data_IF_527738768378
#
_entry.id   IF_527738768378
#
_cell.length_a   1.000
_cell.length_b   1.000
_cell.length_c   1.000
_cell.angle_alpha   90.00
_cell.angle_beta   90.00
_cell.angle_gamma   90.00
#
_symmetry.space_group_name_H-M   'P 1'
#
loop_
_entity.id
_entity.type
_entity.pdbx_description
1 polymer ?
#
# COMPACT_ATOMS: atom_id res chain seq x y z
N UNK A 1 20.11 -15.97 -8.84
CA UNK A 1 19.70 -15.83 -10.24
C UNK A 1 19.21 -14.97 -10.73
N UNK A 2 20.02 -14.55 -12.55
CA UNK A 2 19.44 -13.32 -12.75
C UNK A 2 18.01 -13.31 -13.17
N UNK A 3 16.83 -11.80 -12.88
CA UNK A 3 15.54 -11.95 -13.26
C UNK A 3 15.27 -12.37 -14.46
N UNK A 4 16.66 -12.25 -16.08
CA UNK A 4 16.33 -12.55 -17.43
C UNK A 4 15.90 -14.42 -17.53
N UNK A 5 16.78 -14.68 -16.50
CA UNK A 5 16.56 -16.97 -16.47
C UNK A 5 15.73 -17.14 -15.75
N UNK A 6 14.78 -16.27 -14.89
CA UNK A 6 13.81 -16.71 -14.04
C UNK A 6 12.75 -16.90 -14.76
N UNK A 7 11.05 -17.77 -14.57
CA UNK A 7 10.18 -18.17 -15.18
C UNK A 7 9.23 -17.36 -13.66
N UNK A 8 8.61 -16.30 -13.97
CA UNK A 8 8.06 -15.22 -13.08
C UNK A 8 6.68 -15.51 -13.30
N UNK A 9 5.84 -15.46 -12.43
CA UNK A 9 4.31 -15.72 -12.05
C UNK A 9 3.99 -14.57 -11.86
N UNK A 10 3.16 -13.88 -12.70
CA UNK A 10 2.22 -12.31 -12.20
C UNK A 10 0.97 -12.81 -11.67
N UNK A 11 0.87 -12.61 -10.37
CA UNK A 11 -0.61 -13.18 -9.96
C UNK A 11 -0.85 -11.82 -10.03
N UNK A 12 -2.28 -11.92 -10.32
CA UNK A 12 -3.33 -10.39 -9.94
C UNK A 12 -4.29 -10.87 -10.16
N UNK A 13 -5.88 -9.57 -9.94
CA UNK A 13 -6.82 -10.35 -10.19
C UNK A 13 -7.66 -10.03 -8.14
N UNK A 14 -7.85 -11.45 -7.40
CA UNK A 14 -8.31 -11.02 -6.47
C UNK A 14 -9.86 -11.88 -6.24
N UNK A 15 -10.16 -11.89 -4.88
CA UNK A 15 -12.03 -11.16 -4.26
C UNK A 15 -12.24 -10.12 -3.65
N UNK A 16 -11.46 -9.07 -3.69
CA UNK A 16 -11.15 -8.13 -3.26
C UNK A 16 -12.10 -7.07 -4.29
N UNK A 17 -12.71 -6.20 -3.76
CA UNK A 17 -13.22 -4.83 -4.75
C UNK A 17 -12.65 -3.81 -5.59
N UNK A 18 -11.08 -4.17 -5.20
CA UNK A 18 -10.18 -3.72 -5.67
C UNK A 18 -9.36 -4.54 -7.60
N UNK A 19 -10.28 -5.31 -7.50
CA UNK A 19 -9.83 -6.85 -8.93
C UNK A 19 -9.52 -6.12 -9.74
N UNK A 20 -10.50 -5.00 -10.51
CA UNK A 20 -9.72 -4.19 -11.60
C UNK A 20 -8.95 -3.57 -11.72
N UNK A 21 -8.36 -2.76 -10.34
CA UNK A 21 -6.70 -1.96 -10.39
C UNK A 21 -5.88 -3.10 -10.52
N UNK A 22 -6.03 -4.21 -9.91
CA UNK A 22 -5.42 -5.45 -9.69
C UNK A 22 -4.56 -6.36 -10.91
N UNK A 23 -5.87 -6.32 -12.06
CA UNK A 23 -5.58 -6.57 -13.13
C UNK A 23 -4.38 -5.91 -13.71
N UNK A 24 -5.31 -4.76 -14.03
CA UNK A 24 -4.41 -3.67 -14.58
C UNK A 24 -2.86 -3.60 -14.22
N UNK A 25 -2.76 -3.36 -12.56
CA UNK A 25 -1.72 -3.64 -12.29
C UNK A 25 -0.44 -4.64 -12.65
N UNK A 26 -1.28 -5.98 -12.29
CA UNK A 26 -0.26 -7.07 -13.38
C UNK A 26 0.00 -7.31 -14.91
N UNK A 27 -1.11 -6.42 -15.21
CA UNK A 27 -0.88 -6.37 -16.69
C UNK A 27 0.23 -5.59 -17.61
N UNK A 28 0.29 -3.83 -16.70
CA UNK A 28 1.62 -3.41 -16.62
C UNK A 28 2.81 -4.26 -16.12
N UNK A 29 2.98 -4.44 -15.32
CA UNK A 29 3.95 -5.11 -14.83
C UNK A 29 4.21 -6.53 -15.68
N UNK A 30 3.26 -6.93 -16.27
CA UNK A 30 4.05 -8.42 -17.39
C UNK A 30 4.10 -7.75 -18.64
N UNK A 31 3.64 -6.23 -18.81
CA UNK A 31 4.18 -6.27 -19.93
C UNK A 31 5.62 -5.58 -20.00
N UNK A 32 6.16 -4.94 -18.94
CA UNK A 32 6.97 -4.22 -18.53
C UNK A 32 8.00 -5.29 -18.35
N UNK A 33 7.81 -6.77 -17.77
CA UNK A 33 9.07 -7.26 -17.41
C UNK A 33 9.17 -8.43 -18.77
N UNK A 34 7.85 -8.39 -19.65
CA UNK A 34 8.28 -9.04 -20.69
C UNK A 34 9.00 -8.19 -21.80
N UNK A 35 9.31 -6.82 -22.23
CA UNK A 35 10.11 -5.93 -22.47
C UNK A 35 11.25 -6.09 -21.93
N UNK A 36 11.78 -6.40 -20.79
CA UNK A 36 12.90 -6.75 -20.45
C UNK A 36 13.37 -7.92 -20.61
N UNK A 37 13.12 -9.02 -21.09
CA UNK A 37 13.32 -10.61 -21.26
C UNK A 37 13.46 -11.02 -20.58
N UNK A 38 12.37 -10.94 -19.15
CA UNK A 38 11.66 -11.50 -18.68
C UNK A 38 10.62 -12.94 -19.09
N UNK A 39 10.98 -13.95 -18.69
CA UNK A 39 9.95 -15.27 -19.00
C UNK A 39 8.94 -14.86 -17.86
N UNK A 40 7.32 -14.98 -18.54
CA UNK A 40 6.58 -14.82 -17.14
C UNK A 40 5.49 -15.63 -17.96
N UNK A 41 4.23 -15.71 -16.89
CA UNK A 41 3.20 -15.91 -16.83
C UNK A 41 2.11 -15.32 -16.47
N UNK A 42 1.01 -14.68 -16.65
CA UNK A 42 -0.34 -14.41 -16.00
C UNK A 42 -1.26 -15.21 -15.59
N UNK A 43 -1.12 -14.77 -14.29
CA UNK A 43 -2.24 -16.17 -13.45
C UNK A 43 -3.26 -14.63 -12.63
N UNK A 44 -4.99 -15.12 -13.46
CA UNK A 44 -5.87 -14.61 -12.48
C UNK A 44 -6.03 -15.19 -11.78
N UNK A 45 -5.91 -14.97 -10.45
CA UNK A 45 -6.58 -15.14 -9.09
C UNK A 45 -8.01 -15.14 -8.83
N UNK A 46 -8.80 -15.91 -8.64
CA UNK A 46 -10.32 -15.97 -8.98
C UNK A 46 -11.03 -16.15 -7.38
N UNK A 47 -10.30 -16.72 -6.58
CA UNK A 47 -10.69 -17.54 -5.70
C UNK A 47 -9.34 -17.06 -4.17
N UNK A 48 -10.02 -17.50 -2.98
CA UNK A 48 -9.31 -17.07 -1.77
C UNK A 48 -7.79 -18.21 -2.01
N UNK A 49 -7.74 -19.00 -3.14
CA UNK A 49 -6.55 -20.16 -3.33
C UNK A 49 -5.90 -20.14 -4.39
N UNK A 50 -4.53 -19.84 -4.58
CA UNK A 50 -3.95 -19.49 -5.80
C UNK A 50 -3.56 -20.93 -5.97
N UNK A 51 -3.35 -20.62 -7.29
CA UNK A 51 -2.63 -21.92 -8.25
C UNK A 51 -1.61 -21.51 -8.97
N UNK A 52 -0.06 -21.74 -8.55
CA UNK A 52 0.83 -21.51 -9.10
C UNK A 52 1.25 -22.29 -9.81
N UNK A 53 1.50 -21.81 -11.47
CA UNK A 53 1.98 -22.68 -12.33
C UNK A 53 3.41 -23.33 -12.42
N UNK A 54 3.34 -24.73 -13.03
CA UNK A 54 4.29 -25.49 -12.31
C UNK A 54 6.14 -24.98 -13.24
N UNK A 55 7.26 -25.31 -12.27
CA UNK A 55 8.39 -24.20 -13.05
C UNK A 55 8.52 -22.95 -12.46
N UNK A 56 7.54 -22.44 -12.01
CA UNK A 56 7.62 -20.91 -11.46
C UNK A 56 8.54 -20.78 -10.56
N UNK A 57 9.69 -20.17 -10.87
CA UNK A 57 10.57 -19.97 -9.87
C UNK A 57 10.08 -18.62 -8.73
N UNK A 58 9.32 -17.52 -9.04
CA UNK A 58 8.89 -16.57 -8.10
C UNK A 58 7.84 -15.77 -8.81
N UNK A 59 6.78 -15.47 -7.93
CA UNK A 59 5.59 -15.01 -8.16
C UNK A 59 5.54 -13.82 -7.59
N UNK A 60 5.24 -12.36 -8.41
CA UNK A 60 5.70 -11.03 -8.36
C UNK A 60 3.73 -10.86 -8.06
N UNK A 61 3.81 -10.57 -7.26
CA UNK A 61 1.65 -9.79 -6.54
C UNK A 61 1.96 -8.51 -6.76
N UNK A 62 0.15 -8.44 -7.39
CA UNK A 62 -0.05 -7.54 -7.90
C UNK A 62 -1.45 -7.65 -6.99
N UNK A 63 -1.67 -8.13 -6.64
CA UNK A 63 -3.76 -8.52 -6.03
C UNK A 63 -3.30 -7.14 -4.76
N UNK A 64 -4.43 -6.31 -4.54
CA UNK A 64 -4.94 -5.66 -3.97
C UNK A 64 -6.01 -5.51 -2.99
N UNK A 65 -6.06 -5.65 -1.70
CA UNK A 65 -7.41 -5.25 -0.65
C UNK A 65 -7.29 -7.04 -0.06
N UNK A 66 -8.23 -7.46 0.39
CA UNK A 66 -8.27 -8.63 1.37
C UNK A 66 -7.70 -9.82 0.40
N UNK A 67 -7.20 -10.65 0.93
CA UNK A 67 -6.69 -11.95 0.74
C UNK A 67 -4.90 -11.53 0.10
N UNK A 68 -4.63 -10.64 -0.59
CA UNK A 68 -3.34 -9.83 -1.29
C UNK A 68 -3.06 -9.38 -0.66
N UNK A 69 -3.18 -8.13 0.23
CA UNK A 69 -2.70 -7.59 1.37
C UNK A 69 -2.68 -8.10 2.77
N UNK A 70 -3.53 -9.07 2.78
CA UNK A 70 -3.93 -9.01 4.85
C UNK A 70 -3.24 -10.32 5.15
N UNK A 71 -1.90 -10.79 4.43
CA UNK A 71 -0.81 -11.53 4.85
C UNK A 71 -1.29 -13.47 4.60
N UNK A 72 -2.86 -13.44 3.75
CA UNK A 72 -2.77 -14.69 3.67
C UNK A 72 -2.52 -15.24 2.25
N UNK A 73 -2.41 -14.80 1.19
CA UNK A 73 -1.34 -14.76 0.22
C UNK A 73 -0.28 -15.46 0.24
N UNK A 74 0.28 -14.44 1.03
CA UNK A 74 1.83 -14.43 1.64
C UNK A 74 1.99 -15.84 2.19
N UNK A 75 1.42 -16.39 3.20
CA UNK A 75 0.85 -17.09 3.86
C UNK A 75 1.06 -18.73 3.04
N UNK A 76 -0.15 -18.50 2.08
CA UNK A 76 -0.01 -19.69 1.43
C UNK A 76 0.88 -20.10 0.57
N UNK A 77 1.68 -18.96 -0.11
CA UNK A 77 3.20 -19.07 -1.06
C UNK A 77 4.21 -19.59 -0.29
N UNK A 78 4.15 -18.94 1.64
CA UNK A 78 5.14 -19.67 2.05
C UNK A 78 4.63 -21.20 2.67
N UNK A 79 3.75 -21.87 2.61
CA UNK A 79 3.29 -22.86 2.87
C UNK A 79 4.26 -23.62 1.14
N UNK A 80 3.67 -23.50 0.41
CA UNK A 80 4.23 -23.86 -0.61
C UNK A 80 6.03 -24.01 -1.33
N UNK A 81 6.57 -23.18 -0.60
CA UNK A 81 7.73 -23.20 -0.26
C UNK A 81 8.24 -21.99 -1.76
N UNK A 82 7.08 -20.85 -2.15
CA UNK A 82 7.61 -20.38 -3.64
C UNK A 82 7.60 -19.03 -3.36
N UNK A 83 8.80 -18.69 -3.98
CA UNK A 83 9.15 -17.30 -3.40
C UNK A 83 8.12 -16.11 -4.53
N UNK A 84 8.36 -15.01 -3.54
CA UNK A 84 7.36 -13.94 -4.03
C UNK A 84 7.74 -12.56 -3.82
N UNK A 85 7.63 -11.77 -4.25
CA UNK A 85 7.79 -10.45 -4.00
C UNK A 85 6.86 -9.53 -3.06
N UNK A 86 7.62 -8.63 -2.42
CA UNK A 86 7.32 -7.71 -1.72
C UNK A 86 7.44 -8.11 0.52
N UNK A 87 6.37 -7.52 0.87
CA UNK A 87 6.66 -8.24 2.52
C UNK A 87 6.07 -9.43 2.61
N UNK A 88 6.39 -10.32 3.55
CA UNK A 88 6.01 -11.36 4.24
C UNK A 88 4.41 -11.32 4.72
N UNK A 89 4.31 -12.53 4.99
CA UNK A 89 2.81 -12.56 5.79
C UNK A 89 2.64 -12.05 7.01
N UNK A 90 3.41 -11.98 7.93
CA UNK A 90 3.26 -11.46 9.34
C UNK A 90 3.14 -9.78 8.70
N UNK A 91 4.23 -9.21 8.13
CA UNK A 91 4.37 -7.97 8.01
C UNK A 91 2.81 -7.28 7.09
N UNK A 92 3.00 -8.08 5.90
CA UNK A 92 1.62 -7.96 5.77
C UNK A 92 0.42 -7.90 6.23
N UNK A 93 -0.25 -8.64 7.09
CA UNK A 93 -1.12 -8.46 8.07
C UNK A 93 -1.10 -7.57 9.06
N UNK A 94 0.06 -7.17 9.63
CA UNK A 94 0.17 -6.28 10.39
C UNK A 94 -0.03 -4.82 9.55
N UNK A 95 0.27 -4.44 8.45
CA UNK A 95 0.17 -3.40 7.75
C UNK A 95 -0.84 -3.19 7.31
N UNK A 96 -1.91 -4.28 7.22
CA UNK A 96 -3.07 -3.84 6.66
C UNK A 96 -4.46 -3.91 7.80
N UNK A 97 -4.11 -4.07 8.78
CA UNK A 97 -5.01 -3.60 10.04
C UNK A 97 -3.94 -2.53 10.55
N UNK A 98 -4.78 -1.54 10.69
CA UNK A 98 -4.66 -0.25 11.36
C UNK A 98 -4.80 0.24 12.29
N UNK A 99 -5.32 -0.59 13.39
CA UNK A 99 -5.21 -0.31 14.74
C UNK A 99 -3.79 -0.96 15.07
N UNK A 100 -3.48 -2.57 14.64
CA UNK A 100 -2.38 -2.73 15.25
C UNK A 100 -0.96 -2.18 14.52
N UNK A 101 -0.99 -1.52 13.82
CA UNK A 101 0.13 -0.89 12.79
C UNK A 101 0.06 0.47 13.23
N UNK A 102 -0.82 1.11 14.11
CA UNK A 102 -0.92 2.23 14.78
C UNK A 102 -0.19 2.17 16.22
N UNK A 103 -0.24 0.76 16.58
CA UNK A 103 0.26 0.74 18.12
C UNK A 103 1.53 0.25 17.62
N UNK A 104 2.21 -0.71 17.05
CA UNK A 104 3.51 -1.11 16.63
C UNK A 104 4.11 0.64 15.96
N UNK A 105 3.32 1.52 15.25
CA UNK A 105 4.32 2.48 14.43
C UNK A 105 4.56 3.69 16.07
N UNK A 106 3.52 3.62 16.78
CA UNK A 106 3.22 4.52 17.94
C UNK A 106 4.59 4.08 19.04
N UNK A 107 4.51 2.19 19.08
CA UNK A 107 5.92 2.24 20.06
C UNK A 107 6.89 2.43 19.55
N UNK A 108 7.47 2.79 18.32
CA UNK A 108 8.47 3.18 17.34
C UNK A 108 8.63 4.89 17.51
N UNK A 109 7.54 5.35 18.00
CA UNK A 109 7.89 7.13 18.03
C UNK A 109 7.49 7.64 17.04
N UNK A 110 6.65 6.98 15.86
CA UNK A 110 6.38 7.45 14.82
C UNK A 110 4.84 8.44 14.93
N UNK A 111 5.09 9.56 14.72
CA UNK A 111 3.82 10.28 14.19
C UNK A 111 2.84 9.76 13.77
N UNK A 112 1.73 9.91 14.58
CA UNK A 112 0.03 9.36 13.92
C UNK A 112 -1.15 10.06 14.50
N UNK A 113 -1.87 9.95 13.89
CA UNK A 113 -3.15 10.83 14.29
C UNK A 113 -3.24 9.78 15.36
N UNK A 114 -4.51 10.27 16.70
CA UNK A 114 -4.93 9.61 17.75
C UNK A 114 -5.84 8.95 16.82
N UNK A 115 -6.68 7.64 16.79
CA UNK A 115 -7.33 6.73 16.90
C UNK A 115 -7.58 5.22 17.93
N UNK A 116 -8.61 4.70 17.85
CA UNK A 116 -9.11 4.00 18.82
C UNK A 116 -10.14 3.09 18.14
N UNK A 117 -10.24 2.03 18.11
CA UNK A 117 -11.54 0.87 17.76
C UNK A 117 -13.14 1.62 18.21
N UNK A 118 -13.62 1.85 17.36
CA UNK A 118 -14.86 2.44 16.83
C UNK A 118 -15.82 1.18 17.70
N UNK A 119 -16.82 2.21 18.94
CA UNK A 119 -17.51 1.22 19.05
C UNK A 119 -19.21 2.69 19.67
N UNK A 120 -20.09 1.52 19.41
CA UNK A 120 -21.52 2.72 19.98
C UNK A 120 -21.40 3.57 21.48
N UNK A 121 -20.04 3.00 22.34
CA UNK A 121 -19.88 3.69 23.60
C UNK A 121 -18.98 4.37 23.51
N UNK A 122 -17.85 4.70 22.71
CA UNK A 122 -16.94 5.22 22.70
C UNK A 122 -16.93 6.05 21.39
N UNK A 123 -18.06 7.01 21.13
CA UNK A 123 -18.20 7.36 20.13
C UNK A 123 -17.52 8.70 20.52
N UNK A 124 -17.21 9.60 19.45
CA UNK A 124 -16.33 11.24 19.25
C UNK A 124 -17.29 12.41 18.91
N UNK A 125 -16.99 13.39 19.55
CA UNK A 125 -18.02 14.63 18.89
C UNK A 125 -17.15 14.92 17.63
N UNK A 126 -17.21 15.53 17.08
CA UNK A 126 -16.69 16.13 15.52
C UNK A 126 -15.22 16.90 16.11
N UNK A 127 -14.73 17.35 15.07
CA UNK A 127 -14.07 16.74 13.79
C UNK A 127 -13.12 15.30 14.04
N UNK A 128 -13.72 14.10 13.27
CA UNK A 128 -13.14 12.98 13.25
C UNK A 128 -13.15 12.17 11.97
N UNK A 129 -12.33 11.03 11.68
CA UNK A 129 -12.80 10.14 10.84
C UNK A 129 -12.66 8.68 11.18
N UNK A 130 -14.42 8.26 10.79
CA UNK A 130 -14.44 6.93 10.94
C UNK A 130 -14.13 5.82 9.61
N UNK A 131 -13.37 4.85 9.39
CA UNK A 131 -13.20 4.09 8.75
C UNK A 131 -12.70 2.61 8.95
N UNK A 132 -13.25 1.88 7.86
CA UNK A 132 -12.77 0.08 8.06
C UNK A 132 -11.63 -0.13 9.09
N UNK A 133 -10.95 -0.82 9.78
CA UNK A 133 -9.51 -0.84 10.04
C UNK A 133 -8.77 -1.80 9.25
N UNK A 134 -9.69 -2.91 8.32
CA UNK A 134 -8.81 -3.61 7.39
C UNK A 134 -9.56 -3.44 5.78
N UNK A 135 -9.47 -2.47 5.35
CA UNK A 135 -9.65 -1.87 3.96
C UNK A 135 -8.73 -0.74 3.27
N UNK A 136 -8.82 -1.27 1.91
CA UNK A 136 -8.04 -0.12 1.27
C UNK A 136 -8.87 0.68 0.24
N UNK A 137 -8.19 1.51 -0.21
CA UNK A 137 -8.96 2.21 -1.30
C UNK A 137 -9.58 3.39 -0.82
N UNK A 138 -9.92 3.62 0.47
CA UNK A 138 -10.68 4.71 0.91
C UNK A 138 -11.86 4.13 0.76
N UNK A 139 -12.52 3.02 1.17
CA UNK A 139 -13.87 2.02 1.06
C UNK A 139 -14.33 2.51 1.68
N UNK A 140 -15.25 2.92 2.36
CA UNK A 140 -16.22 3.11 3.39
C UNK A 140 -15.51 4.36 4.76
N UNK A 141 -14.84 5.36 4.30
CA UNK A 141 -13.74 5.70 4.66
C UNK A 141 -15.00 7.15 4.94
N UNK A 142 -15.26 7.95 6.20
CA UNK A 142 -16.22 9.23 6.54
C UNK A 142 -15.67 10.16 7.17
N UNK A 143 -15.41 11.11 6.67
CA UNK A 143 -14.48 12.63 6.90
C UNK A 143 -16.09 13.28 7.72
N UNK A 144 -15.57 12.80 8.95
CA UNK A 144 -17.23 13.71 10.10
C UNK A 144 -16.44 14.94 10.91
N UNK A 145 -17.40 15.96 10.32
CA UNK A 145 -16.76 17.56 10.45
C UNK A 145 -18.31 18.02 11.76
N UNK A 146 -19.32 17.40 11.63
CA UNK A 146 -20.57 17.81 11.82
C UNK A 146 -21.94 16.76 12.55
N UNK A 147 -22.36 16.91 13.46
CA UNK A 147 -22.79 15.80 13.81
C UNK A 147 -23.92 14.66 13.00
N UNK A 148 -24.42 16.00 11.63
CA UNK A 148 -25.36 15.23 10.89
C UNK A 148 -24.41 14.61 9.74
N UNK A 149 -23.54 14.38 9.76
CA UNK A 149 -22.37 13.76 8.98
C UNK A 149 -21.92 12.75 10.44
N UNK A 150 -21.97 12.81 11.64
CA UNK A 150 -21.69 11.98 12.48
C UNK A 150 -22.94 10.60 12.89
N UNK A 151 -24.12 11.07 12.29
CA UNK A 151 -25.25 10.54 11.93
C UNK A 151 -25.30 9.70 10.83
N UNK A 152 -25.25 9.88 10.05
CA UNK A 152 -24.91 9.50 8.69
C UNK A 152 -23.44 8.26 8.90
N UNK A 153 -22.58 8.76 9.38
CA UNK A 153 -21.48 7.92 9.16
C UNK A 153 -21.86 6.62 10.48
N UNK A 154 -22.19 7.65 11.56
CA UNK A 154 -22.88 5.75 12.57
C UNK A 154 -23.31 4.67 12.00
N UNK A 155 -24.87 5.12 10.86
CA UNK A 155 -25.51 4.25 10.30
C UNK A 155 -24.60 3.46 8.93
N UNK A 156 -23.88 4.07 8.67
CA UNK A 156 -22.72 3.22 7.46
C UNK A 156 -22.25 2.49 8.14
N UNK A 157 -21.40 2.64 9.35
CA UNK A 157 -20.58 2.01 10.09
C UNK A 157 -21.63 0.81 10.23
N UNK A 158 -22.84 1.02 11.13
CA UNK A 158 -23.67 0.35 11.57
C UNK A 158 -24.15 -1.47 10.64
N UNK A 159 -23.75 -1.12 9.71
CA UNK A 159 -24.00 -1.67 8.26
C UNK A 159 -22.59 -2.50 8.14
N UNK A 160 -21.60 -2.03 8.05
CA UNK A 160 -20.32 -2.34 7.65
C UNK A 160 -19.82 -3.71 8.24
N UNK A 161 -19.36 -5.07 7.40
CA UNK A 161 -18.94 -6.41 8.36
C UNK A 161 -17.64 -5.96 8.41
N UNK A 162 -17.16 -6.05 9.86
CA UNK A 162 -16.20 -5.74 10.26
C UNK A 162 -15.77 -4.83 10.82
N UNK A 163 -14.55 -4.78 11.46
CA UNK A 163 -14.35 -3.97 12.88
C UNK A 163 -14.27 -1.93 12.10
N UNK A 164 -14.82 -1.32 12.68
CA UNK A 164 -14.41 0.14 12.67
C UNK A 164 -13.35 0.80 13.33
N UNK A 165 -13.11 1.77 13.22
CA UNK A 165 -12.05 2.49 13.97
C UNK A 165 -12.06 3.75 13.55
N UNK A 166 -11.94 5.02 14.27
CA UNK A 166 -12.57 6.36 14.54
C UNK A 166 -10.72 6.60 14.91
N UNK A 167 -10.84 8.04 14.21
CA UNK A 167 -9.35 8.95 14.17
C UNK A 167 -9.79 10.81 14.13
N UNK A 168 -8.35 11.12 14.90
CA UNK A 168 -8.64 12.39 14.50
C UNK A 168 -8.47 13.06 13.39
N UNK A 169 -9.08 13.35 12.86
CA UNK A 169 -9.28 14.16 11.44
C UNK A 169 -7.96 15.19 11.54
N UNK A 170 -6.68 15.10 10.63
CA UNK A 170 -6.22 15.60 10.28
C UNK A 170 -6.29 16.53 8.98
N UNK A 171 -6.68 17.52 8.97
CA UNK A 171 -6.66 18.54 7.30
C UNK A 171 -5.42 18.77 6.91
N UNK A 172 -4.94 18.60 5.60
CA UNK A 172 -3.54 19.14 5.17
C UNK A 172 -3.29 18.37 3.89
N UNK A 173 -2.17 18.38 3.79
CA UNK A 173 -1.46 18.01 1.98
C UNK A 173 -1.74 16.45 2.32
N UNK A 174 -2.10 15.47 1.03
CA UNK A 174 -2.00 14.25 1.23
C UNK A 174 -0.40 14.11 0.29
N UNK A 175 0.45 13.50 1.08
CA UNK A 175 1.75 12.93 0.77
C UNK A 175 2.43 11.53 0.87
N UNK A 176 2.76 10.81 -0.43
CA UNK A 176 3.33 9.23 0.39
C UNK A 176 4.67 9.39 -0.26
N UNK A 177 5.55 8.63 0.09
CA UNK A 177 6.94 7.99 0.39
C UNK A 177 6.63 6.47 -0.19
N UNK A 178 7.55 6.05 -1.39
CA UNK A 178 7.52 4.86 -1.31
C UNK A 178 9.01 4.52 -1.32
N UNK A 179 9.08 3.16 -0.99
CA UNK A 179 10.36 2.50 -0.30
C UNK A 179 10.64 1.08 -1.36
N UNK A 180 11.88 1.16 -2.01
CA UNK A 180 12.34 -0.19 -2.22
C UNK A 180 13.32 -0.44 -1.95
N UNK A 181 13.67 -1.68 -1.65
CA UNK A 181 15.29 -2.48 -1.09
C UNK A 181 15.04 -1.50 0.06
N UNK A 182 16.07 -0.39 0.33
CA UNK A 182 16.42 0.57 1.55
C UNK A 182 16.66 1.90 1.13
N UNK A 183 16.11 2.24 -0.14
CA UNK A 183 16.04 3.60 -1.14
C UNK A 183 14.39 3.65 -0.76
N UNK A 184 14.64 5.25 0.10
CA UNK A 184 13.28 6.05 0.20
C UNK A 184 13.68 6.75 -1.38
N UNK A 185 12.31 6.88 -1.98
CA UNK A 185 12.08 7.53 -3.30
C UNK A 185 11.58 9.07 -3.49
N UNK A 186 11.36 9.81 -3.89
CA UNK A 186 10.75 10.92 -3.82
C UNK A 186 9.77 11.41 -3.37
N UNK A 187 8.95 12.13 -2.58
CA UNK A 187 7.71 12.49 -1.88
C UNK A 187 7.02 12.89 -3.35
N UNK A 188 5.53 12.21 -3.19
CA UNK A 188 4.67 12.44 -4.24
C UNK A 188 3.51 13.06 -3.36
N UNK A 189 3.24 14.13 -4.16
CA UNK A 189 2.30 14.99 -3.24
C UNK A 189 1.13 14.69 -4.09
N UNK A 190 0.07 14.56 -3.50
CA UNK A 190 -1.44 13.96 -3.95
C UNK A 190 -2.67 15.18 -4.00
N UNK A 191 -3.03 15.79 -5.10
CA UNK A 191 -4.36 16.93 -4.94
C UNK A 191 -5.37 16.75 -5.57
N UNK A 192 -6.30 16.09 -4.65
CA UNK A 192 -7.39 15.78 -5.59
C UNK A 192 -8.31 17.66 -6.29
N UNK A 193 -9.02 17.12 -7.37
CA UNK A 193 -9.07 18.80 -7.88
C UNK A 193 -10.36 18.46 -7.23
N UNK A 194 -11.17 17.57 -6.16
CA UNK A 194 -11.98 17.99 -5.84
C UNK A 194 -12.66 16.68 -4.37
N UNK A 195 -12.78 17.63 -3.11
CA UNK A 195 -12.88 16.76 -1.94
C UNK A 195 -11.53 16.12 -1.35
N UNK A 196 -11.39 14.87 -0.68
CA UNK A 196 -10.50 13.78 -0.83
C UNK A 196 -9.87 13.05 -1.38
N UNK A 197 -8.91 12.12 -1.26
CA UNK A 197 -8.01 11.30 -2.31
C UNK A 197 -8.98 10.14 -1.55
N UNK A 198 -10.42 10.03 -2.84
CA UNK A 198 -11.28 8.83 -2.54
C UNK A 198 -10.90 7.73 -3.78
N UNK A 199 -12.01 6.45 -3.63
CA UNK A 199 -12.10 5.72 -4.43
C UNK A 199 -12.03 6.21 -5.89
N UNK A 200 -13.00 7.19 -5.92
CA UNK A 200 -13.67 8.23 -7.22
C UNK A 200 -11.93 8.77 -7.63
N UNK A 201 -11.12 9.48 -6.72
CA UNK A 201 -10.18 10.21 -6.85
C UNK A 201 -9.13 9.56 -7.73
N UNK A 202 -8.79 8.73 -7.14
CA UNK A 202 -8.09 7.68 -7.04
C UNK A 202 -8.00 6.75 -8.75
N UNK A 203 -8.78 6.86 -8.93
CA UNK A 203 -9.07 6.04 -10.54
C UNK A 203 -9.87 6.45 -11.32
N UNK A 204 -9.84 7.38 -11.61
CA UNK A 204 -11.11 8.50 -12.65
C UNK A 204 -9.44 9.33 -12.79
N UNK A 205 -9.00 9.33 -14.59
CA UNK A 205 -8.23 10.41 -15.01
C UNK A 205 -8.61 11.56 -15.12
N UNK A 206 -7.76 12.74 -14.69
CA UNK A 206 -7.72 13.91 -14.10
C UNK A 206 -8.13 14.36 -12.86
N UNK A 207 -9.01 13.82 -11.83
CA UNK A 207 -9.50 13.97 -10.81
C UNK A 207 -8.69 14.07 -9.97
N UNK A 208 -7.31 13.80 -9.86
CA UNK A 208 -6.14 14.17 -9.34
C UNK A 208 -4.48 14.78 -10.28
N UNK A 209 -4.32 15.98 -9.53
CA UNK A 209 -2.57 16.29 -9.64
C UNK A 209 -1.65 15.18 -8.76
N UNK A 210 -0.85 14.81 -9.28
CA UNK A 210 0.38 14.41 -8.95
C UNK A 210 1.98 15.27 -8.92
N UNK A 211 2.00 15.49 -8.21
CA UNK A 211 3.53 16.50 -7.72
C UNK A 211 4.60 15.67 -7.65
N UNK A 212 5.83 14.77 -8.15
CA UNK A 212 6.90 14.29 -7.83
C UNK A 212 7.85 15.34 -8.42
N UNK A 213 8.75 15.18 -7.83
CA UNK A 213 9.10 15.84 -6.27
C UNK A 213 7.98 16.40 -5.88
N UNK A 214 7.62 16.13 -4.66
CA UNK A 214 6.57 17.18 -4.29
C UNK A 214 7.08 19.11 -3.54
N UNK A 215 6.78 19.48 -4.15
CA UNK A 215 7.10 21.13 -3.77
C UNK A 215 7.17 21.54 -2.73
N UNK A 216 8.28 21.07 -1.71
CA UNK A 216 8.52 21.34 -0.63
C UNK A 216 9.85 21.56 -0.69
N UNK A 217 10.43 21.78 1.09
CA UNK A 217 11.92 22.21 1.20
C UNK A 217 12.61 20.60 1.47
N UNK A 218 13.53 20.62 1.15
CA UNK A 218 15.02 19.36 0.81
C UNK A 218 14.39 19.13 2.31
N UNK A 219 14.88 19.55 3.26
CA UNK A 219 14.71 19.11 4.89
C UNK A 219 13.92 18.22 5.12
N UNK A 220 12.48 18.90 4.61
CA UNK A 220 11.21 18.17 4.99
C UNK A 220 10.84 17.00 4.07
N UNK A 221 11.73 16.96 2.41
CA UNK A 221 11.25 15.86 2.37
C UNK A 221 12.10 14.60 2.79
N UNK A 222 13.50 15.12 3.38
CA UNK A 222 13.86 14.17 4.11
C UNK A 222 13.75 13.69 5.25
N UNK A 223 13.23 14.14 5.94
CA UNK A 223 12.44 14.18 7.60
C UNK A 223 11.10 13.27 7.18
N UNK A 224 10.48 13.28 5.58
CA UNK A 224 9.47 12.03 5.35
C UNK A 224 9.94 11.15 4.73
N UNK A 225 11.14 11.24 4.36
CA UNK A 225 11.53 9.58 3.81
C UNK A 225 12.26 9.02 4.83
N UNK A 226 12.80 9.14 5.64
CA UNK A 226 13.41 8.85 7.27
C UNK A 226 12.13 8.29 8.04
N UNK A 227 11.34 8.90 8.38
CA UNK A 227 9.40 8.60 8.90
C UNK A 227 9.22 7.44 8.25
N UNK A 228 9.23 7.71 6.45
CA UNK A 228 8.46 6.25 5.76
C UNK A 228 9.45 4.96 5.93
N UNK A 229 11.05 5.05 6.11
CA UNK A 229 11.81 4.18 6.40
C UNK A 229 11.49 3.67 7.91
N UNK A 230 11.40 4.35 9.09
CA UNK A 230 11.17 4.29 10.33
C UNK A 230 9.32 3.39 10.00
N UNK A 231 8.65 3.92 9.67
CA UNK A 231 7.12 3.19 9.38
C UNK A 231 7.58 1.79 8.83
N UNK A 232 7.93 1.72 7.38
CA UNK A 232 8.39 0.41 7.17
C UNK A 232 9.00 -0.74 8.02
N UNK A 233 10.12 0.00 8.53
CA UNK A 233 11.26 -1.23 9.31
C UNK A 233 10.09 -1.41 10.84
N UNK A 234 9.42 -0.99 10.86
CA UNK A 234 8.83 -1.08 12.42
C UNK A 234 7.68 -1.76 12.34
N UNK A 235 7.04 -1.93 10.81
CA UNK A 235 6.19 -3.08 10.41
C UNK A 235 6.45 -4.25 10.03
N UNK A 236 8.16 -4.36 10.16
CA UNK A 236 8.51 -5.45 9.64
C UNK A 236 8.57 -5.58 8.15
N UNK A 237 8.29 -4.85 7.43
CA UNK A 237 7.70 -4.10 5.71
C UNK A 237 9.78 -4.77 5.36
N UNK A 238 9.76 -5.71 3.64
CA UNK A 238 10.36 -5.50 3.04
C UNK A 238 10.02 -5.22 1.77
N UNK A 239 11.37 -5.05 1.25
CA UNK A 239 11.19 -5.18 -0.18
C UNK A 239 10.79 -3.70 -1.09
N UNK A 240 9.70 -3.76 -0.65
CA UNK A 240 8.75 -2.59 -1.48
C UNK A 240 7.72 -2.07 -0.11
N UNK A 241 7.62 -1.09 -0.44
CA UNK A 241 5.85 -0.49 0.70
C UNK A 241 5.69 1.20 0.04
N UNK A 242 4.43 1.51 0.59
CA UNK A 242 4.50 2.95 0.02
C UNK A 242 3.53 3.12 1.29
N UNK A 243 4.22 4.63 1.95
CA UNK A 243 3.62 4.84 3.30
C UNK A 243 3.40 6.35 3.04
N UNK A 244 1.62 6.57 3.55
CA UNK A 244 0.75 7.25 3.33
C UNK A 244 0.95 8.46 4.24
N UNK A 245 1.25 9.51 4.37
CA UNK A 245 1.01 11.22 5.28
C UNK A 245 0.04 12.02 5.01
N UNK A 246 -0.30 12.59 5.79
CA UNK A 246 -1.22 13.84 6.15
C UNK A 246 -0.19 14.86 6.77
N UNK A 247 -0.19 15.98 6.11
CA UNK A 247 0.74 17.53 6.79
C UNK A 247 -0.05 18.64 6.64
N UNK A 248 -0.35 18.60 7.93
CA UNK A 248 -1.16 20.22 8.64
C UNK A 248 -0.46 21.40 7.71
N UNK A 249 -1.04 22.48 8.11
CA UNK A 249 -0.77 23.67 7.62
C UNK A 249 0.96 24.16 8.15
N UNK A 250 1.33 23.85 9.23
CA UNK A 250 2.24 23.80 10.46
C UNK A 250 3.51 23.18 9.74
N UNK A 251 3.05 22.25 9.02
CA UNK A 251 4.33 21.29 8.39
C UNK A 251 4.47 20.37 9.61
N UNK A 252 3.47 19.84 10.30
CA UNK A 252 3.12 18.60 11.13
C UNK A 252 2.97 17.41 10.33
N UNK A 253 3.79 16.23 10.09
CA UNK A 253 3.46 15.28 9.77
C UNK A 253 2.89 14.28 10.35
N UNK A 254 2.07 13.19 10.13
CA UNK A 254 1.36 12.17 10.76
C UNK A 254 1.45 10.75 9.36
N UNK A 255 1.67 9.63 9.94
CA UNK A 255 1.68 8.40 8.84
C UNK A 255 0.11 7.95 9.34
N UNK A 256 -0.21 7.96 7.57
CA UNK A 256 -2.02 7.19 7.90
C UNK A 256 -1.86 5.82 7.78
N UNK A 257 -1.17 5.41 7.00
CA UNK A 257 -1.22 3.26 6.88
C UNK A 257 0.53 3.48 5.78
N UNK A 258 0.54 2.26 5.98
CA UNK A 258 1.59 1.36 5.10
C UNK A 258 0.61 0.45 4.59
N UNK A 259 1.47 0.51 2.96
CA UNK A 259 1.02 -0.51 1.96
C UNK A 259 2.01 -1.08 1.45
N UNK A 260 1.91 -2.70 1.56
CA UNK A 260 2.83 -3.22 1.47
C UNK A 260 2.80 -4.48 -0.46
N UNK A 261 1.86 -4.08 -1.06
CA UNK A 261 1.51 -3.78 -2.58
C UNK A 261 1.02 -2.85 -2.96
N UNK A 262 2.13 -2.34 -3.49
CA UNK A 262 1.52 -0.35 -3.32
C UNK A 262 1.10 -0.94 -5.38
N UNK A 263 0.55 -0.05 -5.67
CA UNK A 263 -0.60 -0.24 -6.75
C UNK A 263 0.58 0.04 -8.25
N UNK A 264 0.80 -0.48 -9.20
CA UNK A 264 1.91 -0.64 -10.38
C UNK A 264 0.90 -0.53 -11.65
N UNK A 265 -0.03 0.63 -11.66
CA UNK A 265 -0.41 0.66 -12.83
C UNK A 265 0.52 2.31 -13.17
N UNK A 266 0.42 3.02 -14.63
CA UNK A 266 1.10 3.95 -14.90
C UNK A 266 0.45 5.45 -14.63
N UNK A 267 -1.03 5.44 -13.28
CA UNK A 267 -0.88 6.56 -12.84
C UNK A 267 -0.37 6.26 -11.26
N UNK A 268 -0.36 5.16 -10.86
CA UNK A 268 0.14 4.88 -9.56
C UNK A 268 1.02 5.57 -9.08
N UNK A 269 1.87 5.53 -7.42
CA UNK A 269 1.77 6.69 -7.18
C UNK A 269 3.70 6.19 -6.78
N UNK A 270 4.00 5.03 -6.83
CA UNK A 270 4.91 4.36 -6.63
C UNK A 270 5.96 4.19 -8.20
N UNK A 271 5.48 4.01 -9.30
CA UNK A 271 6.29 3.92 -10.63
C UNK A 271 6.63 5.43 -10.75
N UNK A 272 5.58 6.62 -10.32
CA UNK A 272 5.93 7.90 -10.12
C UNK A 272 7.11 8.30 -9.30
N UNK A 273 7.07 7.92 -8.27
CA UNK A 273 8.34 8.23 -7.22
C UNK A 273 9.26 7.28 -8.15
N UNK A 274 9.53 5.99 -8.46
CA UNK A 274 10.87 5.17 -9.25
C UNK A 274 11.12 6.42 -10.52
N UNK A 275 10.13 6.96 -10.92
CA UNK A 275 10.00 7.67 -12.25
C UNK A 275 11.33 9.04 -12.25
N UNK A 276 10.61 9.74 -11.02
CA UNK A 276 11.12 10.65 -10.54
C UNK A 276 12.97 10.44 -10.06
N UNK A 277 12.93 9.34 -9.44
CA UNK A 277 14.41 8.96 -8.75
C UNK A 277 15.08 8.72 -9.96
N UNK A 278 14.37 8.39 -11.29
CA UNK A 278 15.86 8.29 -12.55
C UNK A 278 15.47 6.52 -12.66
N UNK A 279 14.31 6.04 -12.46
CA UNK A 279 14.00 4.64 -12.05
C UNK A 279 13.35 4.75 -12.84
N UNK A 280 13.18 3.70 -14.30
CA UNK A 280 11.56 3.58 -15.20
C UNK A 280 11.12 2.31 -14.69
N UNK A 281 10.03 2.08 -15.17
CA UNK A 281 9.08 1.31 -14.55
C UNK A 281 9.69 -0.34 -14.82
N UNK A 282 10.29 -0.92 -15.89
CA UNK A 282 10.60 -2.07 -16.30
C UNK A 282 11.85 -2.43 -15.15
N UNK A 283 12.28 -1.46 -15.05
CA UNK A 283 13.88 -0.98 -14.26
C UNK A 283 13.00 -1.64 -12.93
N UNK A 284 12.44 -0.84 -12.21
CA UNK A 284 12.01 -0.75 -11.09
C UNK A 284 10.73 -2.18 -10.91
N UNK A 285 10.10 -2.97 -11.56
CA UNK A 285 9.64 -4.12 -11.43
C UNK A 285 11.38 -5.10 -11.23
N UNK A 286 11.76 -4.94 -12.44
CA UNK A 286 13.64 -5.71 -11.77
C UNK A 286 14.07 -5.89 -10.58
N UNK A 287 13.97 -4.41 -10.20
CA UNK A 287 14.45 -4.16 -9.24
C UNK A 287 13.76 -4.90 -7.84
N UNK A 288 12.54 -4.79 -8.37
CA UNK A 288 11.73 -5.62 -6.87
C UNK A 288 12.12 -6.97 -6.83
N UNK A 289 12.11 -7.72 -8.33
CA UNK A 289 12.32 -9.64 -8.38
C UNK A 289 14.03 -9.56 -7.98
N UNK A 290 14.63 -8.74 -8.07
CA UNK A 290 15.85 -9.02 -7.97
C UNK A 290 16.21 -9.24 -6.20
N UNK A 291 15.35 -7.94 -5.72
CA UNK A 291 15.29 -8.35 -4.05
C UNK A 291 14.50 -9.10 -3.35
N UNK A 292 13.61 -8.96 -3.26
CA UNK A 292 12.63 -10.19 -3.29
C UNK A 292 13.26 -12.02 -3.80
N UNK A 293 14.36 -12.11 -4.55
CA UNK A 293 14.60 -13.28 -4.86
C UNK A 293 15.91 -13.01 -3.67
N UNK A 294 16.84 -12.27 -3.51
CA UNK A 294 17.90 -12.47 -3.11
C UNK A 294 17.12 -13.04 -1.26
N UNK A 295 16.29 -11.84 -1.05
CA UNK A 295 15.40 -11.92 0.30
C UNK A 295 15.28 -13.58 0.81
N UNK A 296 14.38 -14.36 -0.40
CA UNK A 296 13.76 -16.09 -0.68
C UNK A 296 15.42 -16.52 -0.43
N UNK A 297 16.15 -16.51 -1.29
CA UNK A 297 17.36 -17.31 -0.74
C UNK A 297 18.00 -17.04 0.56
N UNK A 298 18.16 -16.15 1.48
CA UNK A 298 18.52 -16.25 2.83
C UNK A 298 17.69 -17.22 3.55
N UNK A 299 16.09 -17.02 3.19
CA UNK A 299 15.47 -18.10 4.18
C UNK A 299 15.45 -19.16 3.94
N UNK A 300 16.03 -19.77 3.26
CA UNK A 300 16.23 -20.56 2.77
C UNK A 300 17.32 -21.47 3.28
N UNK A 301 18.37 -20.78 3.82
CA UNK A 301 19.41 -21.26 4.46
C UNK A 301 19.37 -20.45 6.36
N UNK A 302 18.21 -20.42 6.25
CA UNK A 302 17.95 -19.95 8.34
C UNK A 302 17.16 -21.28 8.78
#
# INVERSE_FOLDING_TARGET
MKPEKMKVAVLAGGVSGEREISQRSGAAVAKALHSMGVRLVEVDVKSRQVEVPAGTDICFLCLHGSYGEDGTLQAELDTMGMAYTGSGAVASALAFDKLRAKEVMGAAGIPLAEGIAWTKENDWLPPYVLKPVSEGSSLGVHLVRTEVEAEKARKAAGKWKGPMMIERLVEGAELTVGIVGKQALPVVEVRPTQGFYDYRNKYTAGSTKYLCPAPMAKEKGLELQELAKKAHEALGCEILSRVDFLMDAEGKAVVLEVNTIPGMTDLSLLPRAGQAAGIDFGNLCLKILEFSWARNQKGVLA
#
